data_IF_981349151784
#
_entry.id   IF_981349151784
#
_cell.length_a   1.000
_cell.length_b   1.000
_cell.length_c   1.000
_cell.angle_alpha   90.00
_cell.angle_beta   90.00
_cell.angle_gamma   90.00
#
_symmetry.space_group_name_H-M   'P 1'
#
loop_
_entity.id
_entity.type
_entity.pdbx_description
1 polymer ?
#
# COMPACT_ATOMS: atom_id res chain seq x y z
N UNK A 1 35.27 42.20 40.18
CA UNK A 1 34.05 42.55 39.91
C UNK A 1 34.28 43.30 38.46
N UNK A 2 34.44 42.38 37.76
CA UNK A 2 33.84 42.95 35.80
C UNK A 2 34.85 41.51 35.10
N UNK A 3 34.15 39.89 35.71
CA UNK A 3 34.46 39.21 34.86
C UNK A 3 33.59 37.63 34.94
N UNK A 4 32.21 38.05 35.02
CA UNK A 4 31.27 36.87 35.60
C UNK A 4 30.18 36.90 34.33
N UNK A 5 30.71 37.72 33.30
CA UNK A 5 29.22 37.46 32.26
C UNK A 5 29.44 37.09 31.05
N UNK A 6 30.83 36.06 30.37
CA UNK A 6 31.02 35.56 29.53
C UNK A 6 30.92 34.78 29.31
N UNK A 7 30.23 33.63 29.62
CA UNK A 7 29.79 32.06 29.60
C UNK A 7 28.43 31.71 29.53
N UNK A 8 27.71 32.33 29.25
CA UNK A 8 26.07 32.09 29.21
C UNK A 8 25.35 32.59 27.57
N UNK A 9 26.35 32.09 26.96
CA UNK A 9 25.80 32.35 25.13
C UNK A 9 25.78 31.66 24.22
N UNK A 10 26.14 30.18 24.21
CA UNK A 10 25.91 29.33 22.97
C UNK A 10 24.91 28.48 23.59
N UNK A 11 24.02 28.53 24.06
CA UNK A 11 22.55 27.48 23.84
C UNK A 11 22.59 27.49 21.84
N UNK A 12 23.45 26.38 21.81
CA UNK A 12 23.10 25.87 20.48
C UNK A 12 21.78 26.33 20.12
N UNK A 13 21.15 26.86 19.11
CA UNK A 13 20.07 26.60 18.59
C UNK A 13 19.79 25.38 18.10
N UNK A 14 19.37 24.38 18.66
CA UNK A 14 18.91 23.31 17.77
C UNK A 14 17.61 23.92 16.56
N UNK A 15 18.24 24.12 15.39
CA UNK A 15 17.43 24.30 14.79
C UNK A 15 16.25 23.01 14.20
N UNK A 16 15.01 23.34 14.82
CA UNK A 16 14.01 22.41 14.24
C UNK A 16 14.20 21.82 12.97
N UNK A 17 14.57 20.30 13.21
CA UNK A 17 14.67 20.06 11.81
C UNK A 17 13.54 19.86 10.99
N UNK A 18 14.25 20.79 9.96
CA UNK A 18 13.12 21.07 8.50
C UNK A 18 12.33 19.71 8.23
N UNK A 19 10.98 20.11 8.61
CA UNK A 19 9.79 18.96 7.83
C UNK A 19 9.92 18.65 6.72
N UNK A 20 10.47 18.55 6.12
CA UNK A 20 10.98 18.48 4.61
C UNK A 20 9.60 16.99 3.92
N UNK A 21 8.48 17.23 3.64
CA UNK A 21 8.25 16.22 2.76
C UNK A 21 7.69 15.27 3.01
N UNK A 22 6.96 14.56 3.96
CA UNK A 22 6.77 13.45 4.27
C UNK A 22 5.20 12.97 3.60
N UNK A 23 4.77 14.01 2.82
CA UNK A 23 3.39 13.45 1.70
C UNK A 23 3.85 12.75 0.58
N UNK A 24 4.74 12.94 0.03
CA UNK A 24 5.52 12.17 -0.93
C UNK A 24 4.92 10.43 -0.87
N UNK A 25 5.72 9.85 0.22
CA UNK A 25 5.67 8.08 -0.40
C UNK A 25 4.13 7.65 0.06
N UNK A 26 3.54 8.54 1.14
CA UNK A 26 1.71 8.05 1.34
C UNK A 26 0.83 8.14 -0.12
N UNK A 27 1.49 9.43 -1.03
CA UNK A 27 0.60 9.87 -2.08
C UNK A 27 0.55 8.28 -2.85
N UNK A 28 2.09 7.73 -2.84
CA UNK A 28 2.13 6.79 -4.20
C UNK A 28 1.59 5.41 -3.34
N UNK A 29 1.83 5.42 -2.28
CA UNK A 29 1.03 4.23 -1.10
C UNK A 29 -0.55 4.26 -1.64
N UNK A 30 -0.81 5.27 -1.30
CA UNK A 30 -2.84 5.43 -1.88
C UNK A 30 -2.74 5.43 -3.19
N UNK A 31 -1.93 5.57 -4.06
CA UNK A 31 -1.92 5.00 -5.37
C UNK A 31 -1.98 3.54 -5.52
N UNK A 32 -1.36 2.72 -5.09
CA UNK A 32 -1.30 1.07 -4.95
C UNK A 32 -2.45 1.05 -4.38
N UNK A 33 -3.08 1.49 -3.31
CA UNK A 33 -4.27 1.30 -2.46
C UNK A 33 -4.87 1.32 -3.24
N UNK A 34 -5.28 1.97 -4.38
CA UNK A 34 -6.45 2.56 -5.13
C UNK A 34 -6.21 1.73 -6.78
N UNK A 35 -5.35 1.52 -7.19
CA UNK A 35 -5.57 0.22 -8.03
C UNK A 35 -5.89 -1.06 -7.66
N UNK A 36 -5.51 -1.38 -6.19
CA UNK A 36 -6.21 -2.45 -5.89
C UNK A 36 -7.18 -2.50 -5.26
N UNK A 37 -8.31 -0.94 -4.93
CA UNK A 37 -9.28 -1.17 -4.72
C UNK A 37 -10.20 -0.61 -5.85
N UNK A 38 -9.57 -0.42 -7.27
CA UNK A 38 -10.36 -0.24 -8.71
C UNK A 38 -10.43 -2.23 -9.14
N UNK A 39 -9.19 -2.90 -9.00
CA UNK A 39 -9.24 -4.11 -9.32
C UNK A 39 -10.29 -4.79 -8.86
N UNK A 40 -10.38 -4.41 -7.44
CA UNK A 40 -11.84 -5.18 -7.01
C UNK A 40 -13.13 -4.60 -7.59
N UNK A 41 -13.52 -3.91 -7.26
CA UNK A 41 -14.58 -2.99 -8.23
C UNK A 41 -14.70 -3.52 -9.40
N UNK A 42 -13.54 -3.28 -10.75
CA UNK A 42 -13.76 -4.08 -11.94
C UNK A 42 -14.40 -5.27 -11.63
N UNK A 43 -13.36 -6.46 -10.99
CA UNK A 43 -14.20 -7.72 -10.59
C UNK A 43 -15.28 -8.20 -10.16
N UNK A 44 -15.78 -7.63 -9.52
CA UNK A 44 -17.35 -6.97 -8.96
C UNK A 44 -18.44 -7.02 -10.00
N UNK A 45 -17.67 -5.80 -11.17
CA UNK A 45 -18.30 -5.79 -12.14
C UNK A 45 -18.45 -7.04 -13.36
N UNK A 46 -17.60 -8.13 -13.21
CA UNK A 46 -16.97 -8.47 -14.22
C UNK A 46 -16.38 -8.79 -15.19
N UNK A 47 -15.79 -7.63 -14.99
CA UNK A 47 -14.55 -6.79 -15.93
C UNK A 47 -13.24 -6.83 -15.56
N UNK A 48 -12.77 -8.27 -15.66
CA UNK A 48 -11.85 -8.96 -15.15
C UNK A 48 -10.11 -8.10 -16.25
N UNK A 49 -10.62 -7.91 -17.24
CA UNK A 49 -9.93 -7.57 -18.16
C UNK A 49 -8.85 -5.78 -17.34
N UNK A 50 -10.24 -5.03 -16.77
CA UNK A 50 -10.07 -4.15 -16.00
C UNK A 50 -9.67 -4.27 -14.94
N UNK A 51 -9.84 -5.55 -14.04
CA UNK A 51 -9.26 -5.91 -13.08
C UNK A 51 -7.56 -6.40 -13.20
N UNK A 52 -7.27 -6.99 -13.93
CA UNK A 52 -5.99 -7.27 -14.24
C UNK A 52 -5.04 -5.40 -14.64
N UNK A 53 -5.45 -4.52 -15.33
CA UNK A 53 -4.79 -3.82 -15.42
C UNK A 53 -5.11 -2.67 -13.85
N UNK A 54 -6.02 -2.82 -13.41
CA UNK A 54 -6.33 -2.17 -12.04
C UNK A 54 -4.91 -2.52 -10.85
N UNK A 55 -4.52 -3.66 -10.89
CA UNK A 55 -3.27 -5.02 -9.95
C UNK A 55 -2.37 -4.44 -10.49
N UNK A 56 -2.49 -4.41 -12.25
CA UNK A 56 -1.10 -4.15 -12.54
C UNK A 56 -0.25 -2.76 -12.15
N UNK A 57 -1.53 -1.48 -12.58
CA UNK A 57 -1.30 -0.12 -11.93
C UNK A 57 -0.66 -0.15 -10.31
N UNK A 58 -1.34 -0.77 -9.51
CA UNK A 58 -1.14 -0.49 -7.94
C UNK A 58 0.21 -1.57 -8.23
N UNK A 59 0.77 -2.38 -9.09
CA UNK A 59 2.13 -2.90 -9.18
C UNK A 59 3.07 -2.10 -9.39
N UNK A 60 2.88 -1.30 -10.15
CA UNK A 60 3.83 -0.43 -10.91
C UNK A 60 3.55 1.36 -9.94
N UNK A 61 2.98 1.54 -9.16
CA UNK A 61 2.88 2.50 -8.07
C UNK A 61 3.81 1.86 -6.93
N UNK A 62 3.46 0.65 -6.38
CA UNK A 62 4.40 0.34 -5.19
C UNK A 62 6.17 0.29 -5.68
N UNK A 63 6.33 -0.22 -6.78
CA UNK A 63 7.91 -0.52 -6.91
C UNK A 63 8.09 1.12 -7.21
N UNK A 64 7.21 2.33 -7.93
CA UNK A 64 7.73 3.89 -7.53
C UNK A 64 8.35 4.18 -6.16
N UNK A 65 7.01 3.99 -5.29
CA UNK A 65 7.29 4.37 -4.01
C UNK A 65 8.39 3.23 -3.18
N UNK A 66 8.94 2.61 -3.32
CA UNK A 66 9.73 1.96 -2.62
C UNK A 66 10.87 2.44 -3.65
N UNK A 67 11.01 3.01 -4.59
CA UNK A 67 12.84 3.71 -5.05
C UNK A 67 12.45 4.85 -4.21
N UNK A 68 11.52 5.71 -4.30
CA UNK A 68 11.39 7.01 -3.94
C UNK A 68 11.90 6.93 -2.50
N UNK A 69 11.48 6.33 -1.66
CA UNK A 69 11.42 5.99 -0.11
C UNK A 69 12.89 5.46 -0.01
N UNK A 70 14.04 5.27 -0.55
CA UNK A 70 15.00 4.65 -0.56
C UNK A 70 16.08 6.02 -0.86
N UNK A 71 15.01 7.20 -1.53
CA UNK A 71 16.16 8.22 -1.80
C UNK A 71 15.86 9.66 -0.89
N UNK A 72 14.75 9.84 -0.41
CA UNK A 72 14.47 10.85 0.55
C UNK A 72 14.91 10.61 2.10
N UNK A 73 15.03 9.72 2.24
CA UNK A 73 15.31 9.29 4.05
C UNK A 73 14.62 9.76 5.04
N UNK A 74 13.47 10.23 4.55
CA UNK A 74 12.09 11.02 5.35
C UNK A 74 11.01 9.87 5.74
N UNK A 75 11.21 8.32 5.89
CA UNK A 75 10.18 7.85 5.99
C UNK A 75 9.73 7.84 7.51
N UNK A 76 8.76 8.28 7.83
CA UNK A 76 8.05 7.87 9.16
C UNK A 76 7.97 6.22 9.66
N UNK A 77 7.77 5.98 11.03
CA UNK A 77 7.18 4.58 11.35
C UNK A 77 5.75 4.32 10.91
N UNK A 78 5.29 5.66 10.88
CA UNK A 78 3.56 5.24 10.22
C UNK A 78 3.40 5.26 8.87
N UNK A 79 4.49 5.72 8.22
CA UNK A 79 4.49 5.48 6.70
C UNK A 79 4.90 3.88 6.36
N UNK A 80 5.48 3.47 6.97
CA UNK A 80 6.19 2.32 6.49
C UNK A 80 5.06 1.41 6.91
N UNK A 81 4.26 1.21 8.45
CA UNK A 81 3.23 0.28 8.68
C UNK A 81 2.06 0.57 7.46
N UNK A 82 1.98 1.76 7.26
CA UNK A 82 0.60 2.28 5.93
C UNK A 82 0.76 1.48 4.89
N UNK A 83 2.59 1.69 3.87
CA UNK A 83 2.98 1.18 3.12
C UNK A 83 2.98 -0.53 3.05
N UNK A 84 2.99 -1.32 4.23
CA UNK A 84 2.56 -2.46 4.09
C UNK A 84 1.27 -3.09 4.25
N UNK A 85 0.53 -2.32 4.93
CA UNK A 85 -1.22 -2.69 4.54
C UNK A 85 -1.53 -2.25 3.30
N UNK A 86 -1.52 -1.17 2.60
CA UNK A 86 -1.32 -0.81 1.41
C UNK A 86 -1.00 -2.09 -0.09
N UNK A 87 0.37 -2.78 0.30
CA UNK A 87 0.78 -3.35 -0.38
C UNK A 87 -0.06 -4.80 -0.18
N UNK A 88 -0.56 -5.29 1.33
CA UNK A 88 -1.00 -6.42 1.82
C UNK A 88 -2.83 -6.43 1.22
N UNK A 89 -3.29 -5.19 0.86
CA UNK A 89 -4.55 -5.02 0.04
C UNK A 89 -4.58 -5.37 -1.03
N UNK A 90 -3.43 -4.71 -2.07
CA UNK A 90 -3.09 -4.65 -2.96
C UNK A 90 -2.84 -5.99 -3.61
N UNK A 91 -2.15 -6.62 -3.49
CA UNK A 91 -1.42 -8.04 -3.88
C UNK A 91 -2.07 -9.16 -2.97
N UNK A 92 -2.37 -9.18 -2.02
CA UNK A 92 -3.27 -9.81 -1.46
C UNK A 92 -4.45 -10.27 -1.25
N UNK A 93 -5.12 -9.44 -0.98
CA UNK A 93 -6.90 -9.09 -0.92
C UNK A 93 -7.61 -8.71 -2.45
N UNK A 94 -6.86 -8.12 -2.74
CA UNK A 94 -7.19 -7.56 -4.92
C UNK A 94 -7.29 -9.09 -5.45
N UNK A 95 -6.21 -9.45 -5.64
CA UNK A 95 -6.14 -10.87 -6.62
C UNK A 95 -6.81 -11.90 -6.10
N UNK A 96 -6.69 -11.85 -4.77
CA UNK A 96 -7.87 -13.10 -4.06
C UNK A 96 -9.28 -13.02 -4.45
N UNK A 97 -9.97 -11.55 -4.30
CA UNK A 97 -11.18 -11.37 -4.82
C UNK A 97 -11.58 -11.56 -6.42
N UNK A 98 -10.56 -11.32 -7.21
CA UNK A 98 -10.29 -10.67 -8.54
C UNK A 98 -10.99 -12.39 -9.10
N UNK A 99 -10.00 -13.52 -8.35
CA UNK A 99 -9.73 -15.23 -8.61
C UNK A 99 -10.95 -15.27 -7.88
N UNK A 100 -11.64 -15.39 -7.26
CA UNK A 100 -13.11 -15.40 -6.19
C UNK A 100 -14.14 -15.40 -7.22
N UNK A 101 -13.95 -13.71 -8.14
CA UNK A 101 -15.41 -13.89 -8.80
C UNK A 101 -15.44 -14.12 -10.16
N UNK A 102 -13.66 -14.44 -10.99
CA UNK A 102 -13.40 -15.14 -11.88
C UNK A 102 -13.93 -16.82 -12.03
N UNK A 103 -13.30 -17.32 -10.63
CA UNK A 103 -13.05 -18.57 -11.07
C UNK A 103 -14.51 -19.61 -10.13
N UNK A 104 -14.95 -18.93 -8.95
CA UNK A 104 -15.35 -19.70 -8.01
C UNK A 104 -17.27 -19.28 -8.58
N UNK A 105 -18.09 -18.14 -9.41
CA UNK A 105 -18.93 -18.34 -9.50
C UNK A 105 -19.30 -18.92 -10.85
N UNK A 106 -17.84 -19.55 -11.84
CA UNK A 106 -18.25 -20.52 -12.70
C UNK A 106 -17.90 -22.24 -12.41
N UNK A 107 -16.91 -21.77 -11.10
CA UNK A 107 -16.80 -23.61 -10.66
C UNK A 107 -18.12 -23.77 -9.79
N UNK A 108 -19.17 -22.78 -9.22
CA UNK A 108 -19.88 -23.27 -8.66
C UNK A 108 -21.53 -23.66 -9.20
N UNK A 109 -21.40 -23.92 -10.77
CA UNK A 109 -22.18 -24.85 -11.62
C UNK A 109 -22.01 -26.11 -11.52
N UNK A 110 -20.61 -26.14 -11.37
CA UNK A 110 -20.05 -27.75 -11.06
C UNK A 110 -20.35 -28.50 -10.01
N UNK A 111 -21.09 -28.11 -8.96
CA UNK A 111 -21.31 -28.45 -7.65
C UNK A 111 -20.85 -27.66 -6.22
N UNK A 112 -21.29 -28.09 -5.06
CA UNK A 112 -21.39 -27.23 -4.27
C UNK A 112 -20.04 -28.03 -3.53
N UNK A 113 -19.40 -29.00 -3.67
CA UNK A 113 -18.47 -29.09 -3.00
C UNK A 113 -17.10 -28.93 -3.64
N UNK A 114 -17.33 -28.09 -5.13
CA UNK A 114 -15.76 -27.22 -5.64
C UNK A 114 -16.06 -25.77 -5.30
N UNK A 115 -16.92 -25.25 -4.97
CA UNK A 115 -17.79 -24.03 -4.00
C UNK A 115 -16.23 -24.09 -3.18
N UNK A 116 -16.45 -24.97 -2.09
CA UNK A 116 -16.28 -24.79 -0.71
C UNK A 116 -14.44 -24.73 -1.33
N UNK A 117 -14.02 -25.66 -2.31
CA UNK A 117 -12.47 -25.67 -2.09
C UNK A 117 -12.14 -24.39 -2.79
N UNK A 118 -12.95 -23.77 -3.70
CA UNK A 118 -12.83 -22.11 -4.46
C UNK A 118 -12.38 -21.21 -3.38
N UNK A 119 -13.68 -21.10 -2.29
CA UNK A 119 -13.64 -20.63 -1.44
C UNK A 119 -12.45 -20.40 -0.14
N UNK A 120 -12.04 -21.58 0.10
CA UNK A 120 -10.62 -21.96 0.80
C UNK A 120 -9.22 -21.79 -0.11
N UNK A 121 -9.15 -21.95 -0.98
CA UNK A 121 -8.14 -21.34 -2.04
C UNK A 121 -7.86 -19.78 -2.18
N UNK A 122 -8.75 -19.60 -2.37
CA UNK A 122 -9.06 -17.89 -2.38
C UNK A 122 -8.80 -16.96 -1.00
N UNK A 123 -8.81 -17.93 0.01
CA UNK A 123 -8.83 -17.50 1.49
C UNK A 123 -7.25 -17.38 1.94
N UNK A 124 -6.69 -18.84 1.56
CA UNK A 124 -5.29 -19.48 1.98
C UNK A 124 -3.72 -18.66 0.60
N UNK A 125 -5.09 -17.92 0.17
CA UNK A 125 -4.08 -17.17 -1.03
C UNK A 125 -3.86 -15.36 -0.40
N UNK A 126 -4.87 -15.24 -0.22
CA UNK A 126 -4.57 -13.88 0.83
C UNK A 126 -3.80 -13.72 1.75
#
# INVERSE_FOLDING_TARGET
>A
MATEYQSESLQEEETPPVRGFYWLPNLFTTGTLFGGFYAVVAAIDGNFSRAGIGVFVAMLFDGLDGRVARWTKTQSDFGKEYDSLCEMVAFGLAPAIVMYQWGIERIADYGQFWYRFGWLAAFFYA
#
